data_IF_533828463758
#
_entry.id   IF_533828463758
#
_cell.length_a   1.000
_cell.length_b   1.000
_cell.length_c   1.000
_cell.angle_alpha   90.00
_cell.angle_beta   90.00
_cell.angle_gamma   90.00
#
_symmetry.space_group_name_H-M   'P 1'
#
loop_
_entity.id
_entity.type
_entity.pdbx_description
1 polymer ?
#
# COMPACT_ATOMS: atom_id res chain seq x y z
N UNK A 1 7.17 16.32 -6.74
CA UNK A 1 5.61 15.31 -6.44
C UNK A 1 6.15 14.09 -6.44
N UNK A 2 6.26 12.77 -5.34
CA UNK A 2 6.82 12.09 -5.74
C UNK A 2 5.81 10.92 -6.02
N UNK A 3 5.48 10.59 -7.44
CA UNK A 3 4.35 9.49 -8.00
C UNK A 3 4.36 8.14 -7.83
N UNK A 4 3.32 7.25 -7.38
CA UNK A 4 3.26 6.09 -6.63
C UNK A 4 4.38 4.84 -7.38
N UNK A 5 4.66 4.99 -8.45
CA UNK A 5 5.98 4.40 -9.75
C UNK A 5 7.59 4.79 -9.63
N UNK A 6 7.53 6.46 -9.04
CA UNK A 6 9.17 6.73 -8.45
C UNK A 6 9.40 5.82 -7.13
N UNK A 7 9.03 5.84 -6.26
CA UNK A 7 8.82 5.13 -4.84
C UNK A 7 9.02 3.73 -5.29
N UNK A 8 8.28 2.96 -6.01
CA UNK A 8 8.59 1.68 -6.28
C UNK A 8 9.70 1.36 -6.68
N UNK A 9 9.78 1.83 -7.96
CA UNK A 9 11.63 2.00 -8.79
C UNK A 9 12.45 2.04 -7.67
N UNK A 10 12.23 3.30 -7.17
CA UNK A 10 13.54 2.75 -6.23
C UNK A 10 13.43 2.05 -4.66
N UNK A 11 12.47 1.27 -4.41
CA UNK A 11 13.04 0.12 -3.83
C UNK A 11 13.62 -1.41 -4.76
N UNK A 12 13.21 -1.31 -6.27
CA UNK A 12 13.43 -1.82 -6.79
C UNK A 12 15.55 -1.61 -7.51
N UNK A 13 15.41 -0.69 -7.01
CA UNK A 13 17.13 -0.07 -7.51
C UNK A 13 17.78 -0.28 -5.96
N UNK A 14 17.30 0.41 -4.83
CA UNK A 14 18.32 0.70 -3.62
C UNK A 14 17.61 -0.36 -2.87
N UNK A 15 16.45 -1.20 -2.47
CA UNK A 15 15.93 -2.23 -1.73
C UNK A 15 16.05 -1.79 -0.10
N UNK A 16 16.80 -2.81 0.62
CA UNK A 16 16.58 -2.79 1.94
C UNK A 16 17.39 -1.15 2.16
N UNK A 17 18.35 -0.57 1.96
CA UNK A 17 18.73 0.63 2.01
C UNK A 17 17.47 1.68 1.83
N UNK A 18 17.04 1.67 0.94
CA UNK A 18 15.78 3.17 0.91
C UNK A 18 14.95 2.28 2.23
N UNK A 19 14.55 1.57 2.49
CA UNK A 19 13.51 1.26 3.84
C UNK A 19 14.53 1.90 4.80
N UNK A 20 16.00 1.52 5.34
CA UNK A 20 16.77 2.23 6.44
C UNK A 20 16.33 3.83 5.92
N UNK A 21 16.16 3.82 4.99
CA UNK A 21 16.62 6.22 4.69
C UNK A 21 14.94 6.48 5.44
N UNK A 22 13.86 5.42 4.55
CA UNK A 22 12.74 5.66 5.19
C UNK A 22 12.80 6.06 6.74
N UNK A 23 13.23 4.83 7.46
CA UNK A 23 13.03 4.52 9.00
C UNK A 23 13.92 5.96 9.80
N UNK A 24 15.07 6.26 9.24
CA UNK A 24 15.96 7.31 9.42
C UNK A 24 15.09 8.88 9.22
N UNK A 25 14.47 9.15 7.95
CA UNK A 25 13.91 10.61 7.70
C UNK A 25 12.32 10.40 8.35
N UNK A 26 12.21 9.30 9.02
CA UNK A 26 10.93 9.36 9.72
C UNK A 26 9.54 9.17 8.66
N UNK A 27 9.80 8.78 7.38
CA UNK A 27 9.07 9.25 6.25
C UNK A 27 7.49 8.91 6.65
N UNK A 28 6.59 10.13 6.35
CA UNK A 28 5.27 10.23 6.48
C UNK A 28 4.63 9.12 5.14
N UNK A 29 3.60 8.45 6.15
CA UNK A 29 2.38 8.01 4.96
C UNK A 29 1.73 9.17 4.41
N UNK A 30 1.40 9.49 3.17
CA UNK A 30 0.48 9.93 2.20
C UNK A 30 -0.02 9.32 1.40
N UNK A 31 -0.62 9.73 0.60
CA UNK A 31 -1.83 9.43 -0.79
C UNK A 31 -0.80 8.00 -1.72
N UNK A 32 0.26 8.19 -1.57
CA UNK A 32 1.24 7.76 -2.45
C UNK A 32 2.00 5.57 -1.48
N UNK A 33 1.51 5.95 -0.18
CA UNK A 33 2.57 5.49 0.71
C UNK A 33 2.04 4.65 1.92
N UNK A 34 1.79 3.92 1.88
CA UNK A 34 1.46 3.09 3.40
C UNK A 34 2.02 2.24 4.02
N UNK A 35 2.55 2.55 5.49
CA UNK A 35 3.30 1.06 5.68
C UNK A 35 2.32 -0.12 6.25
N UNK A 36 2.86 -1.02 6.10
CA UNK A 36 1.97 -2.24 6.77
C UNK A 36 2.83 -3.14 8.10
N UNK A 37 2.21 -3.38 9.03
CA UNK A 37 2.50 -4.12 9.54
C UNK A 37 2.10 -5.65 9.34
N UNK A 38 2.46 -6.77 9.66
CA UNK A 38 1.76 -7.87 9.62
C UNK A 38 1.60 -8.81 11.11
N UNK A 39 0.20 -8.64 11.06
CA UNK A 39 -0.51 -8.71 12.62
C UNK A 39 0.83 -9.99 13.49
N UNK A 40 1.30 -11.02 13.09
CA UNK A 40 2.23 -11.74 13.22
C UNK A 40 3.18 -11.81 12.43
N UNK A 41 4.44 -11.47 12.59
CA UNK A 41 5.34 -11.34 11.26
C UNK A 41 6.39 -12.38 11.73
N UNK A 42 6.07 -13.54 12.59
CA UNK A 42 6.70 -14.74 12.59
C UNK A 42 6.31 -15.50 11.64
N UNK A 43 5.25 -15.37 11.02
CA UNK A 43 4.65 -16.38 10.14
C UNK A 43 4.07 -16.06 8.77
N UNK A 44 4.58 -16.91 7.81
CA UNK A 44 4.33 -16.12 6.52
C UNK A 44 2.43 -15.98 5.95
N UNK A 45 2.30 -17.18 6.76
CA UNK A 45 0.93 -16.96 6.47
C UNK A 45 -0.27 -15.74 6.42
N UNK A 46 -0.76 -15.11 5.66
CA UNK A 46 -1.73 -14.06 5.91
C UNK A 46 -2.81 -14.31 6.75
N UNK A 47 -2.80 -13.70 7.97
CA UNK A 47 -4.29 -13.54 8.71
C UNK A 47 -5.31 -13.12 8.02
N UNK A 48 -6.71 -13.33 8.67
CA UNK A 48 -7.91 -12.21 8.21
C UNK A 48 -7.68 -10.98 8.36
N UNK A 49 -7.04 -10.43 9.26
CA UNK A 49 -6.72 -9.02 9.27
C UNK A 49 -5.71 -8.57 7.98
N UNK A 50 -4.50 -9.24 8.09
CA UNK A 50 -3.71 -8.99 6.67
C UNK A 50 -3.94 -9.32 5.32
N UNK A 51 -5.52 -9.98 5.17
CA UNK A 51 -5.92 -10.14 3.72
C UNK A 51 -6.62 -9.08 3.58
N UNK A 52 -7.37 -8.73 4.67
CA UNK A 52 -8.36 -7.95 5.02
C UNK A 52 -7.54 -6.37 4.70
N UNK A 53 -6.64 -5.64 5.74
CA UNK A 53 -5.97 -4.53 5.00
C UNK A 53 -5.40 -4.68 3.80
N UNK A 54 -4.82 -5.79 2.85
CA UNK A 54 -4.47 -5.90 1.73
C UNK A 54 -5.49 -4.99 0.36
N UNK A 55 -6.60 -5.70 0.60
CA UNK A 55 -7.37 -5.70 0.00
C UNK A 55 -8.36 -4.24 -0.17
N UNK A 56 -7.95 -3.62 1.33
CA UNK A 56 -8.34 -2.34 0.91
C UNK A 56 -7.15 -1.01 1.24
N UNK A 57 -6.02 -1.83 1.06
CA UNK A 57 -5.06 -0.78 0.37
C UNK A 57 -5.05 -1.04 -1.56
N UNK A 58 -5.14 -1.71 -1.52
CA UNK A 58 -5.54 -2.13 -3.00
C UNK A 58 -6.55 -1.53 -3.70
N UNK A 59 -7.96 -1.56 -3.10
CA UNK A 59 -9.07 -0.57 -3.61
C UNK A 59 -8.92 0.42 -3.68
N UNK A 60 -8.59 1.28 -2.26
CA UNK A 60 -8.08 3.01 -1.97
C UNK A 60 -6.81 3.15 -3.71
N UNK A 61 -5.83 2.59 -3.35
CA UNK A 61 -4.66 2.65 -4.26
C UNK A 61 -4.95 2.95 -5.75
N UNK A 62 -5.83 1.88 -6.20
CA UNK A 62 -6.71 1.43 -7.78
C UNK A 62 -7.51 2.75 -7.82
N UNK A 63 -8.12 3.08 -7.11
CA UNK A 63 -9.07 4.38 -7.75
C UNK A 63 -8.35 5.47 -7.39
N UNK A 64 -7.72 5.72 -6.59
CA UNK A 64 -6.86 6.96 -6.34
C UNK A 64 -5.55 7.22 -7.12
N UNK A 65 -4.40 7.48 -7.08
CA UNK A 65 -3.83 7.49 -7.84
C UNK A 65 -2.55 6.89 -8.16
N UNK A 66 -2.93 5.52 -7.42
CA UNK A 66 -1.63 4.63 -7.41
C UNK A 66 -1.05 4.78 -5.97
N UNK A 67 -0.34 3.85 -5.53
CA UNK A 67 0.19 3.40 -4.47
C UNK A 67 0.92 2.56 -4.49
N UNK A 68 1.72 2.91 -3.02
CA UNK A 68 2.88 1.26 -2.46
C UNK A 68 2.54 1.15 -0.76
N UNK A 69 2.49 -0.23 -0.58
CA UNK A 69 2.00 -0.94 0.28
C UNK A 69 3.44 -1.11 1.03
N UNK A 70 3.80 -0.95 2.35
CA UNK A 70 5.64 -1.49 2.41
C UNK A 70 4.94 -2.35 3.66
N UNK A 71 5.21 -4.06 3.44
CA UNK A 71 4.96 -5.11 4.26
C UNK A 71 6.41 -5.00 5.42
N UNK A 72 6.55 -4.66 6.51
CA UNK A 72 7.33 -5.86 7.53
C UNK A 72 7.91 -4.12 8.09
N UNK A 73 7.50 -3.01 7.79
CA UNK A 73 7.50 -1.56 8.19
C UNK A 73 6.57 -0.93 9.60
N UNK A 74 7.37 -1.11 11.11
CA UNK A 74 6.23 -0.38 11.81
C UNK A 74 6.28 0.74 11.61
N UNK A 75 4.91 1.41 11.70
CA UNK A 75 4.66 3.32 11.76
C UNK A 75 4.15 3.55 13.13
N UNK A 76 4.26 4.33 13.72
CA UNK A 76 3.74 5.34 14.84
C UNK A 76 2.82 5.86 14.28
N UNK A 77 1.63 6.79 14.94
CA UNK A 77 1.32 7.80 14.88
C UNK A 77 2.06 9.38 15.21
N UNK A 78 2.17 10.36 14.67
CA UNK A 78 2.56 11.91 15.29
C UNK A 78 1.52 12.19 15.68
N UNK A 79 1.79 13.11 16.28
CA UNK A 79 0.91 14.22 17.22
C UNK A 79 0.00 14.92 16.37
N UNK A 80 0.48 15.07 15.19
CA UNK A 80 -0.70 15.80 14.51
C UNK A 80 -1.32 14.77 13.42
N UNK A 81 -1.28 13.34 13.82
CA UNK A 81 -2.09 12.50 13.41
C UNK A 81 -1.33 11.68 12.28
N UNK A 82 -0.63 11.69 11.69
CA UNK A 82 0.47 11.30 10.20
C UNK A 82 1.12 9.60 10.63
N UNK A 83 0.98 8.57 10.52
CA UNK A 83 1.74 7.46 10.59
C UNK A 83 2.85 7.93 9.95
N UNK A 84 4.42 7.92 10.77
CA UNK A 84 5.46 7.68 10.35
C UNK A 84 6.01 6.34 10.50
N UNK A 85 7.33 6.10 9.67
CA UNK A 85 8.06 5.02 9.47
C UNK A 85 8.87 4.81 11.15
N UNK A 86 8.44 4.14 11.54
CA UNK A 86 9.04 3.89 13.63
C UNK A 86 10.32 2.87 13.07
N UNK A 87 9.85 1.46 12.64
CA UNK A 87 10.76 0.38 13.04
C UNK A 87 11.03 -0.50 11.99
N UNK A 88 11.98 -1.27 11.53
CA UNK A 88 12.31 -2.08 10.79
C UNK A 88 11.82 -3.76 11.45
N UNK A 89 10.52 -3.99 10.83
CA UNK A 89 9.54 -5.72 11.28
C UNK A 89 9.78 -6.49 10.73
N UNK A 90 11.00 -7.37 9.84
CA UNK A 90 10.98 -7.97 8.89
C UNK A 90 9.77 -9.21 9.19
N UNK A 91 9.35 -10.02 8.38
CA UNK A 91 7.99 -11.23 8.20
C UNK A 91 9.70 -12.41 7.74
N UNK A 92 9.27 -13.41 9.22
CA UNK A 92 9.53 -14.69 8.87
C UNK A 92 9.14 -15.27 7.75
N UNK A 93 10.40 -16.13 7.01
CA UNK A 93 9.53 -16.79 5.65
C UNK A 93 9.02 -15.84 4.59
N UNK A 94 9.84 -14.61 4.78
CA UNK A 94 9.35 -13.63 3.98
C UNK A 94 8.74 -13.92 2.53
N UNK A 95 9.70 -15.01 1.79
CA UNK A 95 9.56 -15.14 0.33
C UNK A 95 8.04 -16.00 0.10
N UNK A 96 8.03 -16.62 1.41
CA UNK A 96 6.51 -17.71 1.12
C UNK A 96 5.49 -16.59 1.68
N UNK A 97 5.63 -15.65 2.50
CA UNK A 97 4.89 -14.28 2.48
C UNK A 97 4.06 -13.89 1.08
N UNK A 98 5.57 -13.58 0.45
CA UNK A 98 5.39 -13.26 -0.55
C UNK A 98 4.49 -13.81 -1.88
N UNK A 99 5.26 -15.13 -2.27
CA UNK A 99 4.57 -16.19 -2.68
C UNK A 99 2.66 -15.75 -1.91
N UNK A 100 1.89 -16.19 -0.89
CA UNK A 100 1.04 -16.19 -0.68
C UNK A 100 0.08 -15.04 -0.82
N UNK A 101 1.02 -13.57 -1.12
CA UNK A 101 0.29 -12.30 -1.81
C UNK A 101 0.39 -12.63 -2.84
N UNK A 102 0.60 -12.89 -4.07
CA UNK A 102 1.13 -13.18 -5.30
C UNK A 102 -0.81 -14.69 -5.24
N UNK A 103 -0.79 -15.58 -4.85
CA UNK A 103 -1.77 -16.86 -5.03
C UNK A 103 -2.66 -15.68 -4.73
N UNK A 104 -2.68 -14.49 -3.80
CA UNK A 104 -4.57 -13.88 -3.62
C UNK A 104 -5.01 -13.62 -5.05
N UNK A 105 -3.86 -12.89 -5.87
CA UNK A 105 -4.62 -12.33 -6.90
C UNK A 105 -5.40 -13.43 -7.81
N UNK A 106 -4.59 -14.73 -7.88
CA UNK A 106 -4.61 -15.64 -8.74
C UNK A 106 -6.39 -16.44 -8.20
N UNK A 107 -6.32 -16.41 -7.19
CA UNK A 107 -7.46 -17.16 -7.07
C UNK A 107 -8.98 -16.33 -7.15
N UNK A 108 -8.59 -15.12 -7.60
CA UNK A 108 -9.73 -14.20 -7.63
C UNK A 108 -10.34 -13.81 -8.91
N UNK A 109 -10.97 -14.79 -9.47
CA UNK A 109 -11.31 -14.98 -10.66
C UNK A 109 -11.85 -14.07 -11.94
N UNK A 110 -12.09 -12.97 -11.03
CA UNK A 110 -12.80 -12.22 -11.34
C UNK A 110 -12.56 -10.26 -11.56
N UNK A 111 -10.92 -10.39 -11.23
CA UNK A 111 -10.66 -9.13 -10.75
C UNK A 111 -9.54 -8.53 -11.96
N UNK A 112 -9.94 -7.92 -12.65
CA UNK A 112 -9.31 -6.62 -12.91
C UNK A 112 -7.73 -6.19 -12.75
N UNK A 113 -7.61 -6.71 -11.44
CA UNK A 113 -5.97 -6.58 -10.65
C UNK A 113 -4.68 -6.63 -11.10
N UNK A 114 -4.77 -7.64 -12.52
CA UNK A 114 -3.78 -8.12 -12.75
C UNK A 114 -2.17 -7.28 -13.58
N UNK A 115 -2.28 -6.13 -12.85
CA UNK A 115 -1.14 -4.76 -13.15
C UNK A 115 -0.65 -4.67 -11.46
N UNK A 116 -1.06 -5.60 -10.23
CA UNK A 116 -0.31 -5.24 -8.91
C UNK A 116 0.79 -6.05 -9.24
N UNK A 117 1.88 -5.42 -8.42
CA UNK A 117 3.23 -5.79 -8.72
C UNK A 117 3.75 -6.26 -7.31
N UNK A 118 3.78 -7.36 -6.54
CA UNK A 118 4.79 -7.60 -5.55
C UNK A 118 6.01 -7.63 -5.48
N UNK A 119 7.34 -7.81 -4.67
CA UNK A 119 8.49 -7.96 -4.99
C UNK A 119 8.97 -7.82 -3.11
N UNK A 120 10.29 -8.76 -3.67
CA UNK A 120 10.72 -9.02 -2.08
C UNK A 120 11.89 -8.35 -1.71
N UNK A 121 12.04 -7.88 -0.80
CA UNK A 121 13.27 -7.43 -0.56
C UNK A 121 13.71 -8.39 1.06
N UNK A 122 14.95 -8.81 0.84
CA UNK A 122 15.66 -9.34 1.68
C UNK A 122 16.18 -8.68 3.18
N UNK A 123 15.95 -8.90 4.11
CA UNK A 123 16.32 -8.19 4.99
C UNK A 123 18.17 -8.77 5.02
N UNK A 124 19.58 -7.63 5.65
CA UNK A 124 20.75 -8.15 5.27
C UNK A 124 20.71 -9.36 6.50
N UNK A 125 21.63 -9.94 5.73
CA UNK A 125 22.21 -11.37 6.60
C UNK A 125 21.41 -12.39 7.10
N UNK A 126 19.96 -12.18 6.81
CA UNK A 126 19.11 -13.01 7.22
C UNK A 126 18.28 -13.50 5.50
N UNK A 127 18.28 -14.53 4.53
CA UNK A 127 17.88 -14.17 3.27
C UNK A 127 16.03 -14.75 3.92
N UNK A 128 16.01 -15.43 4.83
CA UNK A 128 14.45 -16.14 5.17
C UNK A 128 13.41 -14.81 6.38
N UNK A 129 14.40 -13.65 6.12
CA UNK A 129 13.69 -12.45 6.50
C UNK A 129 13.16 -11.37 5.66
N UNK A 130 12.50 -11.01 5.49
CA UNK A 130 12.38 -9.71 4.59
C UNK A 130 10.66 -8.87 4.49
N UNK A 131 11.28 -7.97 3.21
CA UNK A 131 9.82 -7.26 3.25
C UNK A 131 9.31 -7.74 1.92
N UNK A 132 7.77 -7.07 2.39
CA UNK A 132 7.24 -7.13 0.64
C UNK A 132 7.02 -5.72 -0.01
N UNK A 133 7.22 -5.22 -1.00
CA UNK A 133 6.45 -4.42 -1.21
C UNK A 133 5.51 -4.42 -2.20
N UNK A 134 4.18 -3.83 -2.42
CA UNK A 134 3.31 -3.98 -3.62
C UNK A 134 3.12 -2.33 -3.86
N UNK A 135 3.56 -3.00 -5.79
CA UNK A 135 2.83 -2.08 -6.24
C UNK A 135 1.22 -1.49 -6.97
N UNK A 136 0.64 -0.64 -6.41
CA UNK A 136 -0.75 -0.88 -7.11
C UNK A 136 -0.95 0.67 -8.01
N UNK A 137 -0.67 -0.13 -9.43
CA UNK A 137 -0.67 1.20 -9.68
C UNK A 137 -2.05 1.26 -10.19
N UNK A 138 -2.77 2.72 -10.66
CA UNK A 138 -4.19 3.53 -10.65
C UNK A 138 -4.49 3.40 -11.58
N UNK A 139 -5.94 3.05 -11.77
CA UNK A 139 -6.17 2.19 -13.09
C UNK A 139 -7.95 2.83 -13.24
N UNK A 140 -8.08 3.71 -14.35
CA UNK A 140 -9.13 4.40 -15.07
C UNK A 140 -10.66 3.68 -15.14
N UNK A 141 -10.93 3.12 -14.04
CA UNK A 141 -12.60 2.59 -14.29
C UNK A 141 -13.12 3.79 -13.56
N UNK A 142 -13.87 3.84 -14.54
CA UNK A 142 -15.28 4.46 -14.48
C UNK A 142 -16.18 3.62 -13.61
N UNK A 143 -15.95 4.60 -12.13
CA UNK A 143 -16.98 4.10 -10.95
C UNK A 143 -18.06 3.12 -11.26
N UNK A 144 -18.07 2.01 -10.93
CA UNK A 144 -18.96 1.03 -10.29
C UNK A 144 -19.35 0.97 -8.89
N UNK A 145 -20.26 2.02 -8.63
CA UNK A 145 -20.77 2.02 -6.57
C UNK A 145 -21.23 0.38 -6.55
N UNK A 146 -20.33 0.47 -5.08
CA UNK A 146 -20.79 0.11 -3.91
C UNK A 146 -20.53 0.30 -2.58
N UNK A 147 -18.96 -0.21 -2.73
CA UNK A 147 -17.96 0.10 -1.41
C UNK A 147 -16.93 0.81 -1.73
N UNK A 148 -16.72 1.77 -1.28
CA UNK A 148 -15.41 3.12 -1.13
C UNK A 148 -14.57 2.87 0.14
N UNK A 149 -13.54 2.69 -0.27
CA UNK A 149 -12.58 3.00 0.91
C UNK A 149 -12.05 4.03 0.47
N UNK A 150 -12.05 5.00 1.80
CA UNK A 150 -11.25 6.84 1.78
C UNK A 150 -10.18 6.73 2.80
N UNK A 151 -8.90 6.73 2.44
CA UNK A 151 -7.96 7.34 3.23
C UNK A 151 -7.54 8.30 4.09
N UNK A 152 -8.28 8.18 5.27
CA UNK A 152 -8.19 9.37 6.59
C UNK A 152 -6.86 9.69 7.20
N UNK A 153 -6.14 10.09 7.82
CA UNK A 153 -4.97 10.01 8.18
C UNK A 153 -4.42 9.09 9.23
N UNK A 154 -5.60 8.38 9.56
CA UNK A 154 -5.44 6.95 10.47
C UNK A 154 -5.98 5.35 9.75
N UNK A 155 -6.90 5.88 8.72
CA UNK A 155 -7.00 4.07 8.31
C UNK A 155 -8.01 4.35 7.32
N UNK A 156 -8.04 3.26 6.15
CA UNK A 156 -9.19 3.37 5.57
C UNK A 156 -10.29 2.84 5.93
N UNK A 157 -11.46 4.11 5.74
CA UNK A 157 -12.58 3.98 6.14
C UNK A 157 -13.44 3.99 5.16
N UNK A 158 -14.84 2.93 5.16
CA UNK A 158 -15.85 2.82 4.42
C UNK A 158 -16.74 3.75 4.02
N UNK A 159 -16.37 3.95 2.77
CA UNK A 159 -18.05 5.50 2.51
C UNK A 159 -18.66 4.54 1.66
N UNK A 160 -20.04 4.40 1.49
CA UNK A 160 -21.60 4.60 1.13
C UNK A 160 -21.73 5.86 0.17
N UNK A 161 -21.54 5.20 -1.12
CA UNK A 161 -22.71 5.80 -2.20
C UNK A 161 -22.51 6.84 -2.92
N UNK A 162 -22.97 8.06 -2.32
CA UNK A 162 -23.87 9.07 -2.95
C UNK A 162 -23.00 10.53 -2.96
N UNK A 163 -22.71 10.66 -1.59
CA UNK A 163 -21.97 12.15 -1.49
C UNK A 163 -21.11 12.61 -1.88
N UNK A 164 -19.78 12.12 -1.79
CA UNK A 164 -18.44 12.53 -2.38
C UNK A 164 -18.02 12.12 -3.89
N UNK A 165 -18.83 11.96 -4.37
CA UNK A 165 -18.55 11.88 -5.98
C UNK A 165 -18.93 13.03 -6.82
N UNK A 166 -19.49 13.76 -6.00
CA UNK A 166 -19.97 15.02 -6.83
C UNK A 166 -18.77 16.19 -6.16
N UNK A 167 -18.27 16.16 -5.08
CA UNK A 167 -17.05 17.12 -4.96
C UNK A 167 -15.97 16.08 -5.38
N UNK A 168 -15.75 14.91 -5.33
CA UNK A 168 -14.00 14.65 -6.17
C UNK A 168 -14.10 15.15 -7.88
N UNK A 169 -15.85 15.00 -8.59
CA UNK A 169 -15.48 15.43 -9.78
C UNK A 169 -15.59 16.53 -10.02
N UNK A 170 -16.10 17.92 -9.20
CA UNK A 170 -16.01 18.84 -9.38
C UNK A 170 -14.95 19.52 -9.36
N UNK A 171 -13.66 18.93 -7.91
CA UNK A 171 -12.78 19.49 -7.84
C UNK A 171 -11.61 19.02 -9.62
N UNK A 172 -12.12 17.64 -10.00
CA UNK A 172 -11.78 17.52 -11.64
C UNK A 172 -11.73 18.05 -12.61
N UNK A 173 -12.87 19.03 -12.50
CA UNK A 173 -12.88 20.47 -13.45
C UNK A 173 -12.10 21.13 -13.29
N UNK A 174 -12.11 21.48 -11.67
CA UNK A 174 -11.15 23.01 -11.57
C UNK A 174 -9.82 22.63 -11.86
N UNK A 175 -9.29 21.23 -12.06
CA UNK A 175 -7.52 20.77 -12.30
C UNK A 175 -7.74 20.53 -13.59
N UNK A 176 -8.69 20.46 -14.21
CA UNK A 176 -8.59 20.50 -15.87
C UNK A 176 -8.49 22.15 -16.32
N UNK A 177 -9.39 22.70 -16.09
CA UNK A 177 -9.43 24.91 -16.28
C UNK A 177 -8.48 25.57 -15.96
N UNK A 178 -7.41 24.78 -15.15
CA UNK A 178 -6.89 25.07 -14.81
C UNK A 178 -5.17 25.25 -15.38
N UNK A 179 -5.40 24.63 -16.60
CA UNK A 179 -4.54 24.23 -17.10
C UNK A 179 -4.52 24.35 -18.92
#
# INVERSE_FOLDING_TARGET
MENAKKIFIKFEQEGFSYIQQMIIKQQEENIFLTFQCKKNCTNSALSIDDKKNYEKGISFFSHASGGVIIWGVASSKTNNGVHIAKKIQPISNGKEFFSNLNDLFFKSSNTTNQDVKNIYIPFPKEANHGFVITYVPRKDYLLKLNDYYTKTRDNFAMMMGQILLNDMLENRKLLKESL
#
